data_IF_997846631257
#
_entry.id   IF_997846631257
#
_cell.length_a   1.000
_cell.length_b   1.000
_cell.length_c   1.000
_cell.angle_alpha   90.00
_cell.angle_beta   90.00
_cell.angle_gamma   90.00
#
_symmetry.space_group_name_H-M   'P 1'
#
loop_
_entity.id
_entity.type
_entity.pdbx_description
1 polymer ?
#
# COMPACT_ATOMS: atom_id res chain seq x y z
N UNK A 1 -84.58 7.20 24.64
CA UNK A 1 -85.17 8.49 23.83
C UNK A 1 -84.14 8.56 22.80
N UNK A 2 -84.70 8.99 21.24
CA UNK A 2 -84.23 9.26 20.42
C UNK A 2 -82.36 9.05 19.90
N UNK A 3 -82.48 7.59 18.76
CA UNK A 3 -83.08 7.63 18.11
C UNK A 3 -82.08 8.20 16.73
N UNK A 4 -81.46 7.42 15.54
CA UNK A 4 -81.45 7.81 14.28
C UNK A 4 -80.45 8.50 13.62
N UNK A 5 -79.95 8.22 12.40
CA UNK A 5 -79.85 7.00 11.75
C UNK A 5 -78.34 6.77 10.78
N UNK A 6 -78.36 5.84 10.43
CA UNK A 6 -77.75 4.96 8.89
C UNK A 6 -77.29 6.73 8.08
N UNK A 7 -75.99 6.43 6.98
CA UNK A 7 -76.21 6.21 5.75
C UNK A 7 -74.79 6.37 5.47
N UNK A 8 -74.27 5.81 4.16
CA UNK A 8 -74.06 4.94 3.01
C UNK A 8 -72.70 4.83 2.61
N UNK A 9 -71.93 3.46 2.31
CA UNK A 9 -70.78 3.52 1.57
C UNK A 9 -71.98 2.95 -0.01
N UNK A 10 -71.59 3.08 -1.29
CA UNK A 10 -70.17 3.04 -1.84
C UNK A 10 -70.17 4.16 -3.05
N UNK A 11 -68.67 4.11 -3.15
CA UNK A 11 -68.36 4.00 -4.75
C UNK A 11 -66.87 4.32 -5.03
N UNK A 12 -66.54 3.16 -5.74
CA UNK A 12 -65.19 3.47 -6.35
C UNK A 12 -64.48 4.30 -7.59
N UNK A 13 -63.18 4.58 -7.43
CA UNK A 13 -62.24 5.12 -8.96
C UNK A 13 -60.84 4.56 -8.47
N UNK A 14 -60.31 4.00 -9.22
CA UNK A 14 -59.22 2.94 -9.19
C UNK A 14 -58.22 3.77 -10.49
N UNK A 15 -57.40 5.09 -10.35
CA UNK A 15 -56.55 5.25 -11.57
C UNK A 15 -55.21 5.93 -10.94
N UNK A 16 -54.35 5.62 -11.01
CA UNK A 16 -53.39 6.08 -11.14
C UNK A 16 -52.00 5.89 -10.30
N UNK A 17 -51.77 4.45 -10.01
CA UNK A 17 -50.23 4.45 -9.76
C UNK A 17 -49.56 3.38 -10.07
N UNK A 18 -49.27 3.17 -11.75
CA UNK A 18 -48.88 2.31 -12.37
C UNK A 18 -47.54 2.96 -12.84
N UNK A 19 -46.82 3.50 -13.00
CA UNK A 19 -45.49 4.48 -12.84
C UNK A 19 -44.21 4.79 -12.82
N UNK A 20 -44.39 3.70 -11.35
CA UNK A 20 -43.27 4.11 -10.52
C UNK A 20 -42.56 2.77 -10.27
N UNK A 21 -42.82 1.52 -11.27
CA UNK A 21 -42.47 0.34 -10.57
C UNK A 21 -41.59 0.03 -11.76
N UNK A 22 -41.43 0.60 -12.53
CA UNK A 22 -40.84 0.71 -14.48
C UNK A 22 -39.31 0.85 -14.27
N UNK A 23 -38.84 2.10 -13.62
CA UNK A 23 -37.58 2.78 -13.51
C UNK A 23 -37.02 2.27 -12.32
N UNK A 24 -37.44 1.46 -11.22
CA UNK A 24 -36.07 0.90 -10.61
C UNK A 24 -35.65 -0.36 -10.69
N UNK A 25 -36.46 -1.18 -11.97
CA UNK A 25 -35.95 -2.37 -12.63
C UNK A 25 -34.83 -1.90 -13.65
N UNK A 26 -35.29 -0.85 -14.23
CA UNK A 26 -34.46 -0.40 -15.30
C UNK A 26 -32.57 -0.04 -14.99
N UNK A 27 -32.90 0.76 -14.24
CA UNK A 27 -31.79 1.19 -13.11
C UNK A 27 -30.90 -0.54 -12.69
N UNK A 28 -31.34 -1.06 -11.86
CA UNK A 28 -31.22 -2.39 -11.45
C UNK A 28 -30.74 -3.75 -12.60
N UNK A 29 -31.10 -3.72 -13.46
CA UNK A 29 -30.53 -4.71 -14.67
C UNK A 29 -29.43 -3.85 -15.15
N UNK A 30 -29.11 -2.13 -15.71
CA UNK A 30 -28.18 -1.58 -16.19
C UNK A 30 -26.66 -2.19 -15.12
N UNK A 31 -26.78 -1.67 -13.58
CA UNK A 31 -25.82 -1.72 -12.53
C UNK A 31 -25.59 -3.52 -12.44
N UNK A 32 -26.31 -4.86 -12.77
CA UNK A 32 -26.41 -5.95 -12.97
C UNK A 32 -25.46 -5.85 -13.90
N UNK A 33 -25.81 -5.83 -15.91
CA UNK A 33 -25.16 -6.20 -16.41
C UNK A 33 -23.70 -5.20 -16.48
N UNK A 34 -23.16 -4.12 -16.16
CA UNK A 34 -21.75 -3.49 -15.75
C UNK A 34 -21.35 -4.36 -14.67
N UNK A 35 -22.05 -4.74 -13.65
CA UNK A 35 -21.20 -5.56 -12.65
C UNK A 35 -21.02 -7.08 -13.27
N UNK A 36 -21.83 -7.41 -13.68
CA UNK A 36 -21.30 -8.53 -14.80
C UNK A 36 -20.08 -8.55 -15.63
N UNK A 37 -20.03 -7.27 -16.32
CA UNK A 37 -19.08 -7.34 -16.94
C UNK A 37 -17.81 -7.30 -16.03
N UNK A 38 -17.60 -6.53 -15.33
CA UNK A 38 -16.48 -5.96 -14.44
C UNK A 38 -16.01 -7.76 -13.79
N UNK A 39 -17.28 -8.52 -13.14
CA UNK A 39 -16.98 -10.18 -12.63
C UNK A 39 -16.37 -10.66 -13.62
N UNK A 40 -16.39 -10.71 -15.00
CA UNK A 40 -15.91 -11.16 -15.95
C UNK A 40 -14.40 -10.80 -16.46
N UNK A 41 -14.41 -9.86 -16.16
CA UNK A 41 -13.16 -8.80 -15.92
C UNK A 41 -12.01 -9.84 -14.99
N UNK A 42 -12.54 -9.94 -13.84
CA UNK A 42 -11.97 -10.61 -12.42
C UNK A 42 -11.61 -11.94 -13.32
N UNK A 43 -9.90 -12.34 -12.85
CA UNK A 43 -9.18 -13.58 -12.83
C UNK A 43 -9.66 -14.58 -12.48
N UNK A 44 -10.16 -15.99 -13.16
CA UNK A 44 -10.14 -17.36 -12.29
C UNK A 44 -10.34 -17.48 -11.35
N UNK A 45 -9.07 -17.49 -10.32
CA UNK A 45 -9.03 -17.10 -8.96
C UNK A 45 -9.14 -16.42 -8.45
N UNK A 46 -9.69 -14.94 -8.95
CA UNK A 46 -10.38 -14.34 -8.00
C UNK A 46 -11.54 -14.16 -7.85
N UNK A 47 -12.15 -15.05 -9.29
CA UNK A 47 -13.49 -15.30 -9.29
C UNK A 47 -14.18 -16.82 -7.86
N UNK A 48 -13.47 -17.84 -7.81
CA UNK A 48 -13.07 -19.14 -7.06
C UNK A 48 -13.14 -18.64 -5.52
N UNK A 49 -12.02 -17.65 -5.38
CA UNK A 49 -11.79 -17.22 -4.01
C UNK A 49 -13.62 -16.66 -3.51
N UNK A 50 -13.76 -15.76 -4.60
CA UNK A 50 -15.19 -15.03 -3.96
C UNK A 50 -16.39 -15.95 -3.90
N UNK A 51 -16.40 -16.75 -4.89
CA UNK A 51 -17.49 -18.00 -4.89
C UNK A 51 -16.86 -18.66 -3.06
N UNK A 52 -15.85 -19.28 -2.83
CA UNK A 52 -15.43 -19.78 -2.06
C UNK A 52 -15.87 -18.95 -0.17
N UNK A 53 -15.82 -17.70 -0.05
CA UNK A 53 -15.90 -16.44 0.53
C UNK A 53 -17.51 -16.44 0.86
N UNK A 54 -18.19 -16.20 -0.55
CA UNK A 54 -19.61 -16.59 -0.65
C UNK A 54 -19.77 -18.00 0.39
N UNK A 55 -19.79 -19.14 -0.37
CA UNK A 55 -19.84 -20.03 0.26
C UNK A 55 -19.63 -20.70 1.87
N UNK A 56 -18.37 -19.74 2.49
CA UNK A 56 -18.53 -19.48 3.91
C UNK A 56 -18.90 -18.73 4.21
N UNK A 57 -19.36 -17.45 4.23
CA UNK A 57 -20.75 -16.53 4.38
C UNK A 57 -22.01 -17.54 4.64
N UNK A 58 -22.36 -18.43 3.68
CA UNK A 58 -23.83 -18.84 3.88
C UNK A 58 -23.62 -19.98 4.99
N UNK A 59 -22.68 -20.39 5.40
CA UNK A 59 -22.11 -21.59 5.87
C UNK A 59 -22.49 -21.14 7.27
N UNK A 60 -21.59 -20.24 7.42
CA UNK A 60 -20.86 -19.78 8.96
C UNK A 60 -21.79 -18.63 9.66
N UNK A 61 -22.94 -17.95 8.75
CA UNK A 61 -23.53 -17.29 9.26
C UNK A 61 -24.95 -17.82 9.69
N UNK A 62 -25.91 -16.92 10.88
CA UNK A 62 -27.90 -17.72 10.40
C UNK A 62 -28.19 -16.64 9.54
N UNK A 63 -29.22 -17.34 9.27
CA UNK A 63 -29.84 -16.21 8.11
C UNK A 63 -30.57 -14.89 8.70
N UNK A 64 -30.50 -15.00 9.86
CA UNK A 64 -30.67 -13.88 10.27
C UNK A 64 -29.52 -12.76 10.38
N UNK A 65 -28.63 -12.81 10.23
CA UNK A 65 -27.43 -12.36 9.94
C UNK A 65 -26.99 -12.22 8.94
N UNK A 66 -27.28 -13.07 7.70
CA UNK A 66 -27.02 -13.03 6.34
C UNK A 66 -28.00 -11.84 6.04
N UNK A 67 -29.15 -12.03 6.63
CA UNK A 67 -30.36 -10.86 5.92
C UNK A 67 -29.48 -9.53 6.53
N UNK A 68 -29.40 -8.90 7.60
CA UNK A 68 -28.82 -8.01 8.17
C UNK A 68 -27.48 -7.75 7.49
N UNK A 69 -26.51 -8.10 7.32
CA UNK A 69 -25.67 -8.27 6.29
C UNK A 69 -25.78 -7.70 4.73
N UNK A 70 -26.63 -8.66 4.03
CA UNK A 70 -27.32 -8.15 2.89
C UNK A 70 -28.35 -6.42 3.00
N UNK A 71 -28.66 -6.69 4.36
CA UNK A 71 -29.75 -5.31 4.16
C UNK A 71 -28.78 -3.93 4.57
N UNK A 72 -27.39 -4.21 5.03
CA UNK A 72 -26.54 -2.98 4.65
C UNK A 72 -26.25 -2.87 3.58
N UNK A 73 -25.94 -3.89 2.53
CA UNK A 73 -25.00 -3.93 1.22
C UNK A 73 -26.48 -3.09 1.14
N UNK A 74 -27.83 -3.17 0.44
CA UNK A 74 -28.81 -2.77 0.08
C UNK A 74 -28.36 -0.84 0.06
N UNK A 75 -28.41 -0.97 1.23
CA UNK A 75 -28.64 0.52 2.43
C UNK A 75 -27.19 1.15 1.65
N UNK A 76 -26.14 0.65 1.48
CA UNK A 76 -24.81 1.48 0.94
C UNK A 76 -25.19 1.32 -0.24
N UNK A 77 -25.39 0.36 -1.26
CA UNK A 77 -25.93 0.81 -2.37
C UNK A 77 -26.67 2.02 -2.73
N UNK A 78 -28.29 2.34 -2.16
CA UNK A 78 -28.74 3.46 -2.38
C UNK A 78 -27.88 4.81 -1.90
N UNK A 79 -26.79 4.91 -1.37
CA UNK A 79 -26.32 5.96 -0.95
C UNK A 79 -25.27 6.48 -2.50
N UNK A 80 -24.81 7.99 -2.53
CA UNK A 80 -24.14 8.84 -3.40
C UNK A 80 -22.61 8.37 -3.64
N UNK A 81 -22.15 7.42 -4.43
CA UNK A 81 -20.91 7.81 -4.72
C UNK A 81 -19.90 8.00 -3.83
N UNK A 82 -19.44 8.92 -3.40
CA UNK A 82 -18.72 9.70 -2.39
C UNK A 82 -19.39 9.36 -0.86
N UNK A 83 -20.35 9.11 -0.74
CA UNK A 83 -21.18 8.79 0.40
C UNK A 83 -20.23 7.31 1.32
N UNK A 84 -20.94 6.01 -0.10
CA UNK A 84 -20.86 4.91 -0.12
C UNK A 84 -19.15 4.15 -0.10
N UNK A 85 -18.37 4.95 -0.63
CA UNK A 85 -16.74 4.90 -0.53
C UNK A 85 -16.45 5.59 0.39
N UNK A 86 -16.71 6.55 1.49
CA UNK A 86 -16.38 7.10 2.63
C UNK A 86 -16.93 5.82 3.89
N UNK A 87 -18.37 4.96 3.76
CA UNK A 87 -18.54 4.33 4.81
C UNK A 87 -17.93 2.92 5.04
N UNK A 88 -17.44 2.46 3.20
CA UNK A 88 -16.90 1.49 2.60
C UNK A 88 -15.05 1.53 3.50
N UNK A 89 -15.12 2.85 3.29
CA UNK A 89 -13.35 2.93 4.55
C UNK A 89 -13.46 3.03 5.63
N UNK A 90 -14.52 3.15 6.19
CA UNK A 90 -14.81 3.38 7.81
C UNK A 90 -14.71 1.84 8.04
N UNK A 91 -15.72 1.23 6.95
CA UNK A 91 -15.83 -0.75 7.22
C UNK A 91 -14.36 -1.01 7.42
N UNK A 92 -13.43 -0.50 6.45
CA UNK A 92 -12.56 -1.46 6.37
C UNK A 92 -11.63 -0.95 7.04
N UNK A 93 -11.46 0.08 7.73
CA UNK A 93 -10.61 0.82 9.06
C UNK A 93 -10.55 -0.08 10.24
N UNK A 94 -12.12 0.12 10.48
CA UNK A 94 -12.31 -1.01 11.51
C UNK A 94 -12.09 -2.08 11.75
N UNK A 95 -12.60 -2.75 10.44
CA UNK A 95 -12.10 -4.66 9.98
C UNK A 95 -10.19 -4.38 10.92
N UNK A 96 -9.75 -3.86 9.66
CA UNK A 96 -8.21 -3.60 10.24
C UNK A 96 -7.59 -3.33 11.27
N UNK A 97 -8.13 -2.59 11.84
CA UNK A 97 -8.14 -1.96 13.52
C UNK A 97 -8.36 -3.58 14.42
N UNK A 98 -9.55 -4.09 14.16
CA UNK A 98 -9.92 -5.30 14.91
C UNK A 98 -8.98 -6.28 14.83
N UNK A 99 -8.60 -6.48 13.53
CA UNK A 99 -7.57 -7.49 12.88
C UNK A 99 -5.43 -6.85 13.77
N UNK A 100 -5.78 -5.99 14.15
CA UNK A 100 -4.40 -5.37 14.58
C UNK A 100 -4.62 -5.71 15.90
N UNK A 101 -5.72 -5.82 17.00
CA UNK A 101 -5.49 -6.13 18.11
C UNK A 101 -4.74 -7.21 18.48
N UNK A 102 -4.34 -7.09 19.68
CA UNK A 102 -3.73 -9.28 20.82
C UNK A 102 -5.15 -9.62 20.30
N UNK A 103 -4.71 -10.94 20.12
CA UNK A 103 -5.63 -11.99 19.57
C UNK A 103 -6.67 -12.22 20.99
N UNK A 104 -5.83 -11.98 22.31
CA UNK A 104 -7.05 -11.90 23.34
C UNK A 104 -7.47 -10.87 23.61
N UNK A 105 -7.41 -9.92 23.38
CA UNK A 105 -8.21 -8.52 23.09
C UNK A 105 -9.37 -8.32 22.12
N UNK A 106 -9.46 -8.79 21.44
CA UNK A 106 -10.06 -9.43 19.46
C UNK A 106 -10.95 -10.05 20.10
N UNK A 107 -10.64 -11.42 20.94
CA UNK A 107 -11.49 -12.17 20.80
C UNK A 107 -12.39 -12.15 21.88
N UNK A 108 -12.12 -11.63 22.83
CA UNK A 108 -12.81 -10.50 24.42
C UNK A 108 -14.06 -9.83 23.10
N UNK A 109 -13.31 -8.92 22.87
CA UNK A 109 -14.29 -7.72 21.79
C UNK A 109 -15.33 -8.65 21.00
N UNK A 110 -15.14 -9.94 20.01
CA UNK A 110 -15.65 -10.08 19.54
C UNK A 110 -17.19 -11.32 20.02
N UNK A 111 -16.81 -11.49 21.00
CA UNK A 111 -17.30 -12.42 22.10
C UNK A 111 -18.42 -11.57 22.88
N UNK A 112 -18.57 -10.00 22.87
CA UNK A 112 -19.69 -9.43 23.18
C UNK A 112 -20.59 -9.10 22.17
N UNK A 113 -21.63 -9.45 23.11
CA UNK A 113 -22.79 -8.49 22.19
C UNK A 113 -23.23 -7.65 21.43
N UNK A 114 -23.66 -7.82 20.24
CA UNK A 114 -23.30 -6.40 19.15
C UNK A 114 -23.43 -4.70 19.94
N UNK A 115 -24.61 -4.78 21.07
CA UNK A 115 -24.81 -3.18 22.05
C UNK A 115 -23.80 -3.47 22.38
N UNK A 116 -22.68 -3.99 23.37
CA UNK A 116 -21.83 -3.98 24.13
C UNK A 116 -20.25 -3.65 23.35
N UNK A 117 -20.24 -4.48 22.10
CA UNK A 117 -19.22 -3.96 21.14
C UNK A 117 -18.60 -2.67 21.31
N UNK A 118 -20.07 -2.05 20.71
CA UNK A 118 -19.48 -0.22 20.80
C UNK A 118 -18.79 0.42 21.73
N UNK A 119 -19.41 0.28 23.04
CA UNK A 119 -18.91 0.65 24.14
C UNK A 119 -17.48 0.36 24.55
N UNK A 120 -17.17 -1.54 24.26
CA UNK A 120 -15.57 -1.86 24.03
C UNK A 120 -15.42 -1.04 23.10
N UNK A 121 -15.36 -1.15 21.79
CA UNK A 121 -14.50 0.10 21.00
C UNK A 121 -14.15 1.34 21.47
N UNK A 122 -14.93 2.37 22.06
CA UNK A 122 -14.56 3.31 22.80
C UNK A 122 -13.85 3.66 23.03
N UNK A 123 -13.66 2.30 24.58
CA UNK A 123 -12.41 1.83 25.48
C UNK A 123 -11.26 1.23 24.97
N UNK A 124 -11.51 0.85 23.91
CA UNK A 124 -10.32 0.12 23.24
C UNK A 124 -9.36 1.22 22.52
N UNK A 125 -10.31 2.24 21.37
CA UNK A 125 -9.53 3.06 20.77
C UNK A 125 -8.63 3.61 21.69
N UNK A 126 -9.14 4.34 22.68
CA UNK A 126 -7.98 5.01 23.64
C UNK A 126 -6.77 4.75 24.10
N UNK A 127 -6.58 3.51 23.78
CA UNK A 127 -5.26 2.18 24.21
C UNK A 127 -4.47 1.84 23.09
N UNK A 128 -5.79 1.63 22.06
CA UNK A 128 -5.22 1.15 20.31
C UNK A 128 -5.82 2.26 19.78
N UNK A 129 -5.31 3.42 19.81
CA UNK A 129 -6.00 4.27 18.63
C UNK A 129 -6.19 4.00 17.41
N UNK A 130 -7.34 4.53 16.16
CA UNK A 130 -7.61 4.13 15.35
C UNK A 130 -6.21 5.33 14.17
N UNK A 131 -6.08 4.08 13.04
CA UNK A 131 -5.30 5.48 12.44
C UNK A 131 -6.70 6.12 11.68
N UNK A 132 -5.89 7.08 11.96
CA UNK A 132 -6.46 8.98 11.35
C UNK A 132 -6.47 8.57 9.98
N UNK A 133 -7.47 8.93 9.33
CA UNK A 133 -7.94 9.05 7.86
C UNK A 133 -7.60 10.44 7.05
N UNK A 134 -7.35 11.63 8.29
CA UNK A 134 -7.07 12.68 7.85
C UNK A 134 -5.80 12.79 8.58
N UNK A 135 -4.74 12.06 7.75
CA UNK A 135 -3.33 12.25 7.78
C UNK A 135 -2.70 13.45 8.48
N UNK A 136 -3.23 13.88 9.83
CA UNK A 136 -2.76 15.57 10.73
C UNK A 136 -2.08 15.17 11.70
N UNK A 137 -2.21 13.83 12.33
CA UNK A 137 -1.28 13.50 13.31
C UNK A 137 0.28 12.95 12.44
N UNK A 138 1.28 13.31 13.27
CA UNK A 138 2.48 12.89 12.11
C UNK A 138 3.46 11.86 12.49
N UNK A 139 2.35 11.10 13.56
CA UNK A 139 2.96 9.79 14.00
C UNK A 139 1.88 8.33 13.97
N UNK A 140 0.79 8.92 12.89
CA UNK A 140 -0.06 7.59 12.63
C UNK A 140 0.51 7.11 11.91
N UNK A 141 1.61 7.50 10.84
CA UNK A 141 1.73 6.75 9.63
C UNK A 141 3.07 5.88 9.99
N UNK A 142 3.42 5.16 11.37
CA UNK A 142 4.02 4.02 11.79
C UNK A 142 3.71 2.76 12.11
N UNK A 143 2.04 3.04 11.76
CA UNK A 143 0.82 1.89 12.02
C UNK A 143 0.59 0.99 11.50
N UNK A 144 0.80 0.90 9.55
CA UNK A 144 0.40 0.41 8.79
C UNK A 144 1.16 -0.54 7.97
N UNK A 145 1.84 -2.34 8.70
CA UNK A 145 2.62 -3.12 8.51
C UNK A 145 4.43 -2.58 8.41
N UNK A 146 4.94 -1.85 8.85
CA UNK A 146 5.99 -1.18 9.53
C UNK A 146 7.11 -1.45 8.66
N UNK A 147 6.67 -0.88 6.98
CA UNK A 147 7.27 -0.81 6.28
C UNK A 147 7.32 0.80 5.34
N UNK A 148 8.54 1.51 5.37
CA UNK A 148 8.74 2.92 4.85
C UNK A 148 8.28 2.98 3.63
N UNK A 149 7.36 4.19 2.79
CA UNK A 149 7.15 4.11 1.34
C UNK A 149 8.37 3.88 0.40
N UNK A 150 9.56 4.08 0.78
CA UNK A 150 11.19 3.91 0.12
C UNK A 150 11.58 2.51 0.38
N UNK A 151 11.37 1.35 1.07
CA UNK A 151 11.05 0.18 1.47
C UNK A 151 10.42 -0.35 0.40
N UNK A 152 8.95 0.15 1.01
CA UNK A 152 8.03 -0.62 -0.20
C UNK A 152 8.12 -0.37 -1.43
N UNK A 153 8.87 0.59 -1.97
CA UNK A 153 9.36 0.94 -3.16
C UNK A 153 10.20 -0.21 -3.79
N UNK A 154 11.21 0.00 -3.21
CA UNK A 154 12.31 -0.75 -3.09
C UNK A 154 11.79 -2.37 -2.96
N UNK A 155 11.22 -2.81 -2.45
CA UNK A 155 10.12 -4.19 -2.40
C UNK A 155 9.81 -4.59 -3.93
N UNK A 156 8.76 -3.55 -4.45
CA UNK A 156 7.97 -3.32 -5.43
C UNK A 156 8.84 -3.67 -6.94
N UNK A 157 10.14 -2.51 -6.61
CA UNK A 157 11.33 -2.81 -7.50
C UNK A 157 12.25 -4.38 -7.99
N UNK A 158 12.11 -4.98 -6.68
CA UNK A 158 12.92 -6.22 -6.73
C UNK A 158 11.46 -6.71 -6.86
N UNK A 159 10.54 -7.11 -6.75
CA UNK A 159 9.59 -7.89 -7.27
C UNK A 159 9.73 -7.70 -8.59
N UNK A 160 9.67 -7.22 -8.96
CA UNK A 160 9.17 -6.49 -10.65
C UNK A 160 10.56 -7.13 -11.51
N UNK A 161 11.48 -7.28 -10.84
CA UNK A 161 13.25 -7.78 -11.22
C UNK A 161 13.30 -9.66 -11.29
N UNK A 162 12.12 -9.95 -10.39
CA UNK A 162 12.19 -11.31 -10.17
C UNK A 162 11.64 -11.82 -11.50
N UNK A 163 12.06 -13.20 -11.73
CA UNK A 163 11.48 -14.19 -13.19
C UNK A 163 9.68 -14.37 -12.14
N UNK A 164 9.00 -15.18 -12.63
CA UNK A 164 7.72 -15.75 -12.84
C UNK A 164 8.50 -17.10 -11.89
N UNK A 165 9.14 -18.21 -12.13
CA UNK A 165 9.31 -19.16 -11.02
C UNK A 165 10.29 -18.67 -10.01
N UNK A 166 10.39 -17.59 -9.86
CA UNK A 166 11.14 -16.56 -8.64
C UNK A 166 10.43 -15.90 -7.68
N UNK A 167 9.17 -15.23 -8.31
CA UNK A 167 8.33 -15.14 -7.78
C UNK A 167 7.28 -16.38 -7.24
N UNK A 168 6.55 -17.36 -7.56
CA UNK A 168 6.15 -18.37 -7.30
C UNK A 168 6.87 -18.80 -6.22
N UNK A 169 8.12 -18.93 -6.03
CA UNK A 169 9.39 -19.41 -4.90
C UNK A 169 9.00 -18.94 -3.42
N UNK A 170 8.94 -17.25 -3.91
CA UNK A 170 9.05 -16.34 -3.07
C UNK A 170 7.24 -16.29 -2.11
N UNK A 171 5.97 -16.91 -3.22
CA UNK A 171 4.95 -16.42 -2.46
C UNK A 171 4.63 -17.90 -1.73
N UNK A 172 5.42 -19.57 -2.36
CA UNK A 172 5.29 -20.34 -1.30
C UNK A 172 5.75 -20.26 -0.29
N UNK A 173 6.53 -19.26 0.13
CA UNK A 173 7.47 -19.43 1.43
C UNK A 173 6.31 -18.57 2.67
N UNK A 174 6.64 -19.02 4.01
CA UNK A 174 6.16 -18.24 5.09
C UNK A 174 5.82 -17.23 4.71
N UNK A 175 4.50 -16.84 4.88
CA UNK A 175 4.31 -14.78 4.74
C UNK A 175 5.31 -14.03 5.98
N UNK A 176 5.76 -14.63 6.92
CA UNK A 176 6.72 -13.58 7.56
C UNK A 176 8.14 -13.44 7.43
N UNK A 177 8.60 -15.04 6.58
CA UNK A 177 9.91 -14.88 6.01
C UNK A 177 9.81 -14.04 4.44
N UNK A 178 8.81 -13.59 3.60
CA UNK A 178 8.91 -13.24 2.06
C UNK A 178 9.37 -12.11 2.31
N UNK A 179 9.52 -10.97 2.83
CA UNK A 179 9.52 -9.95 3.11
C UNK A 179 11.43 -9.50 3.19
N UNK A 180 11.43 -10.42 3.69
CA UNK A 180 13.52 -10.61 4.16
C UNK A 180 14.26 -11.29 3.01
N UNK A 181 13.48 -12.49 2.34
CA UNK A 181 14.19 -12.70 0.99
C UNK A 181 13.97 -11.51 0.19
N UNK A 182 12.78 -10.96 0.04
CA UNK A 182 13.14 -10.10 -1.38
C UNK A 182 14.09 -9.18 -1.09
N UNK A 183 13.84 -8.81 0.03
CA UNK A 183 15.19 -7.97 0.33
C UNK A 183 16.82 -8.78 0.37
N UNK A 184 17.19 -9.71 0.72
CA UNK A 184 18.21 -10.58 0.10
C UNK A 184 17.98 -10.96 -1.72
N UNK A 185 17.02 -11.33 -2.49
CA UNK A 185 17.21 -11.02 -3.37
C UNK A 185 17.41 -9.80 -4.02
N UNK A 186 16.81 -8.50 -3.72
CA UNK A 186 17.07 -7.29 -4.29
C UNK A 186 18.73 -7.11 -4.04
N UNK A 187 19.07 -7.36 -2.83
CA UNK A 187 20.79 -7.02 -2.26
C UNK A 187 21.46 -7.78 -3.37
N UNK A 188 21.38 -8.90 -3.79
CA UNK A 188 22.20 -10.00 -4.99
C UNK A 188 21.90 -9.01 -6.40
N UNK A 189 20.61 -8.15 -6.37
CA UNK A 189 20.66 -7.67 -7.76
C UNK A 189 20.87 -5.94 -7.91
N UNK A 190 21.62 -5.63 -6.42
CA UNK A 190 22.24 -4.08 -6.45
C UNK A 190 21.04 -3.09 -6.59
N UNK A 191 19.51 -4.18 -6.18
CA UNK A 191 18.54 -3.21 -5.55
C UNK A 191 18.81 -2.46 -4.41
N UNK A 192 19.16 -1.50 -3.31
CA UNK A 192 19.10 -0.74 -2.41
C UNK A 192 17.97 -1.10 -1.61
N UNK A 193 17.99 -1.38 -0.22
CA UNK A 193 16.60 -1.61 0.72
C UNK A 193 15.65 -0.76 0.82
N UNK A 194 16.23 0.53 0.73
CA UNK A 194 15.06 1.50 0.34
C UNK A 194 15.59 2.19 -0.83
N UNK A 195 14.08 2.95 -1.26
CA UNK A 195 14.61 3.72 -2.71
C UNK A 195 14.13 5.18 -2.17
N UNK A 196 15.40 6.00 -2.44
CA UNK A 196 14.85 7.61 -1.59
C UNK A 196 15.47 8.19 -3.41
N UNK A 197 14.36 9.32 -2.86
CA UNK A 197 14.31 10.38 -4.35
C UNK A 197 15.59 11.06 -3.89
N UNK A 198 16.41 11.61 -5.13
CA UNK A 198 17.44 12.21 -5.11
C UNK A 198 17.13 13.57 -4.53
N UNK A 199 16.13 13.90 -4.54
CA UNK A 199 16.42 15.50 -3.02
C UNK A 199 15.88 15.22 -1.37
N UNK A 200 15.81 14.15 -1.71
CA UNK A 200 15.88 13.19 -0.15
C UNK A 200 17.03 13.44 1.13
N UNK A 201 17.05 14.85 1.31
CA UNK A 201 18.00 15.47 2.43
C UNK A 201 17.83 14.44 4.09
N UNK A 202 18.49 12.91 4.30
CA UNK A 202 18.01 12.45 5.62
C UNK A 202 18.10 13.34 6.45
N UNK A 203 19.04 14.03 6.72
CA UNK A 203 19.57 14.88 8.11
C UNK A 203 18.59 16.08 8.26
N UNK A 204 18.25 16.68 7.09
CA UNK A 204 17.24 17.97 7.04
C UNK A 204 16.07 17.24 7.82
N UNK A 205 15.62 16.17 7.08
CA UNK A 205 14.49 15.25 7.33
C UNK A 205 14.50 14.79 9.04
N UNK A 206 15.38 13.92 9.40
CA UNK A 206 15.25 13.64 10.80
C UNK A 206 15.43 15.14 11.98
N UNK A 207 15.76 16.58 11.28
CA UNK A 207 15.72 17.54 12.41
C UNK A 207 14.16 18.14 12.07
N UNK A 208 13.22 18.04 11.09
CA UNK A 208 12.25 18.30 10.94
C UNK A 208 11.51 17.01 12.26
N UNK A 209 11.98 15.72 11.67
CA UNK A 209 10.97 14.81 12.48
C UNK A 209 11.17 15.00 14.25
N UNK A 210 12.38 15.19 14.59
CA UNK A 210 12.77 15.38 15.84
C UNK A 210 12.15 16.85 16.58
N UNK A 211 11.86 18.05 15.46
CA UNK A 211 10.80 19.23 16.36
C UNK A 211 9.29 18.74 16.14
N UNK A 212 9.06 18.03 15.15
CA UNK A 212 7.63 17.54 15.19
C UNK A 212 7.34 16.97 16.32
N UNK A 213 8.36 15.77 17.02
CA UNK A 213 8.15 14.88 18.10
C UNK A 213 8.09 15.43 19.20
N UNK A 214 9.17 16.24 19.16
CA UNK A 214 8.80 17.39 20.49
C UNK A 214 7.64 18.40 20.73
N UNK A 215 6.99 18.98 19.42
CA UNK A 215 5.75 19.74 19.49
C UNK A 215 4.97 19.02 20.62
N UNK A 216 4.65 17.54 19.60
CA UNK A 216 3.69 16.62 20.36
C UNK A 216 3.78 15.90 21.42
N UNK A 217 5.32 15.95 21.73
CA UNK A 217 5.56 15.69 23.54
C UNK A 217 5.53 17.38 24.41
N UNK A 218 5.38 18.22 23.57
CA UNK A 218 4.44 19.90 24.20
C UNK A 218 2.92 19.47 24.64
N UNK A 219 2.37 18.77 23.48
CA UNK A 219 0.60 18.55 23.86
C UNK A 219 0.09 17.77 24.76
N UNK A 220 0.97 17.05 25.40
CA UNK A 220 0.25 15.88 26.84
C UNK A 220 0.85 15.05 27.29
N UNK A 221 -0.07 14.01 27.96
CA UNK A 221 0.67 12.92 28.87
C UNK A 221 0.36 11.58 28.06
N UNK A 222 -1.11 11.75 27.50
CA UNK A 222 -1.29 10.41 26.91
C UNK A 222 -0.21 9.82 25.47
N UNK A 223 -0.03 11.40 25.01
CA UNK A 223 0.92 11.28 23.66
C UNK A 223 2.42 10.85 23.85
N UNK A 224 2.52 11.44 25.24
CA UNK A 224 3.83 10.40 25.35
C UNK A 224 4.12 8.92 25.57
N UNK A 225 2.90 8.41 26.32
CA UNK A 225 3.27 7.39 26.74
C UNK A 225 3.08 6.45 24.95
N UNK A 226 2.30 6.53 24.28
CA UNK A 226 2.36 5.74 22.91
C UNK A 226 3.84 6.21 21.91
N UNK A 227 4.09 7.18 22.46
CA UNK A 227 5.32 7.38 21.43
C UNK A 227 6.71 6.25 21.98
N UNK A 228 6.69 6.72 23.16
CA UNK A 228 7.56 5.82 24.21
C UNK A 228 7.29 4.06 23.94
N UNK A 229 6.14 3.70 23.60
CA UNK A 229 6.08 2.56 23.73
C UNK A 229 6.37 2.11 21.95
N UNK A 230 6.41 2.88 20.82
CA UNK A 230 6.36 2.70 19.71
C UNK A 230 7.91 2.66 19.78
N UNK A 231 8.31 3.87 19.93
CA UNK A 231 10.24 4.02 20.29
C UNK A 231 10.73 2.81 20.54
N UNK A 232 10.25 2.04 21.18
CA UNK A 232 10.56 0.95 22.27
C UNK A 232 10.29 -0.37 20.94
N UNK A 233 8.72 -1.12 20.70
CA UNK A 233 8.84 -1.53 19.63
C UNK A 233 9.38 -1.36 18.34
N UNK A 234 10.08 -0.45 17.61
CA UNK A 234 10.69 -0.26 16.84
C UNK A 234 12.69 -0.62 16.90
N UNK A 235 12.68 -0.14 17.85
CA UNK A 235 13.99 -0.51 18.77
C UNK A 235 13.99 -1.57 18.78
N UNK A 236 13.17 -2.69 18.99
CA UNK A 236 12.96 -3.82 19.14
C UNK A 236 13.29 -4.52 17.88
N UNK A 237 12.96 -4.43 16.79
CA UNK A 237 12.56 -4.90 15.44
C UNK A 237 13.78 -4.41 14.84
N UNK A 238 14.86 -3.08 14.96
CA UNK A 238 15.86 -2.85 15.02
C UNK A 238 17.30 -3.70 15.44
N UNK A 239 17.00 -3.79 16.98
CA UNK A 239 17.73 -4.48 17.30
C UNK A 239 18.16 -5.93 17.01
N UNK A 240 16.94 -6.90 16.69
CA UNK A 240 16.93 -7.98 15.11
C UNK A 240 18.38 -8.25 14.32
N UNK A 241 17.64 -6.80 13.91
CA UNK A 241 18.89 -6.55 12.48
C UNK A 241 20.11 -6.24 13.06
N UNK A 242 21.41 -6.41 13.75
CA UNK A 242 22.85 -6.62 14.10
C UNK A 242 23.95 -6.55 12.80
N UNK A 243 23.88 -5.63 12.24
CA UNK A 243 24.42 -5.81 10.78
C UNK A 243 25.14 -4.58 10.39
N UNK A 244 26.74 -4.46 10.67
CA UNK A 244 27.70 -3.37 10.33
C UNK A 244 27.08 -1.88 10.86
N UNK A 245 28.13 -1.66 11.94
CA UNK A 245 28.68 -1.34 13.16
C UNK A 245 28.76 0.87 12.58
N UNK A 246 27.87 1.07 11.70
CA UNK A 246 27.74 2.73 11.77
C UNK A 246 26.36 2.88 12.22
N UNK A 247 26.67 3.94 13.44
CA UNK A 247 25.55 4.86 14.00
C UNK A 247 24.61 4.99 12.80
N UNK A 248 23.57 4.23 12.31
CA UNK A 248 22.67 4.30 11.37
C UNK A 248 21.67 5.45 13.01
N UNK A 249 21.05 6.53 12.47
CA UNK A 249 20.09 7.33 13.05
C UNK A 249 19.09 6.33 13.24
N UNK A 250 18.24 7.05 14.88
CA UNK A 250 17.31 6.18 15.42
C UNK A 250 16.38 5.68 14.27
N UNK A 251 16.36 4.33 14.50
CA UNK A 251 15.41 3.49 13.31
C UNK A 251 14.05 4.37 13.55
N UNK A 252 13.53 4.31 14.44
CA UNK A 252 12.42 5.60 14.34
C UNK A 252 12.26 7.03 14.28
N UNK A 253 13.20 7.79 14.15
CA UNK A 253 13.33 8.87 13.65
C UNK A 253 13.24 8.55 11.85
N UNK A 254 13.93 7.80 11.76
CA UNK A 254 14.26 7.98 10.05
C UNK A 254 13.31 7.72 9.20
N UNK A 255 12.29 6.34 10.45
CA UNK A 255 10.47 6.61 9.65
C UNK A 255 10.29 7.56 9.38
N UNK A 256 10.36 8.12 10.93
CA UNK A 256 9.57 9.52 11.05
C UNK A 256 9.77 10.94 9.94
N UNK A 257 10.88 10.90 9.61
CA UNK A 257 11.48 11.86 8.55
C UNK A 257 11.25 11.33 6.83
N UNK A 258 11.14 10.22 6.59
CA UNK A 258 10.32 9.16 5.26
C UNK A 258 9.09 9.73 5.14
N UNK A 259 8.37 9.31 6.42
CA UNK A 259 7.05 9.64 6.40
C UNK A 259 6.48 10.97 6.95
N UNK A 260 7.23 11.95 6.83
CA UNK A 260 7.36 13.67 7.05
C UNK A 260 7.32 14.15 5.58
N UNK A 261 8.42 13.54 4.80
CA UNK A 261 9.25 13.46 2.96
C UNK A 261 8.32 13.68 2.55
N UNK A 262 7.04 12.24 2.62
CA UNK A 262 5.73 12.05 1.96
C UNK A 262 4.99 12.54 2.19
N UNK A 263 4.68 13.05 3.48
CA UNK A 263 3.57 14.28 3.46
C UNK A 263 3.75 15.70 2.97
N UNK A 264 4.82 16.10 3.21
CA UNK A 264 5.13 17.62 2.92
C UNK A 264 5.68 17.97 1.54
N UNK A 265 5.94 16.75 0.90
CA UNK A 265 7.06 16.90 -0.55
C UNK A 265 5.72 16.81 -1.33
N UNK A 266 5.82 18.07 -2.60
CA UNK A 266 5.55 18.22 -3.41
C UNK A 266 4.75 16.86 -4.10
N UNK A 267 3.19 16.65 -4.56
CA UNK A 267 2.47 15.79 -4.85
C UNK A 267 3.53 15.24 -6.30
N UNK A 268 3.88 14.09 -5.99
CA UNK A 268 4.65 13.23 -7.47
C UNK A 268 3.99 13.69 -8.80
N UNK A 269 4.70 13.89 -9.93
CA UNK A 269 4.28 13.75 -11.60
C UNK A 269 3.11 12.79 -11.26
N UNK A 270 2.21 13.50 -11.82
CA UNK A 270 0.61 13.14 -12.12
C UNK A 270 1.39 11.48 -13.14
N UNK A 271 0.70 10.07 -12.54
CA UNK A 271 0.51 9.03 -13.20
C UNK A 271 -0.65 8.82 -13.88
N UNK A 272 -1.09 8.29 -15.12
CA UNK A 272 -2.12 7.93 -15.55
C UNK A 272 -2.78 6.89 -14.58
N UNK A 273 -4.01 6.77 -14.60
CA UNK A 273 -4.68 5.95 -13.68
C UNK A 273 -4.72 4.32 -13.82
N UNK A 274 -4.71 4.44 -15.38
CA UNK A 274 -4.62 2.94 -16.54
C UNK A 274 -3.31 2.37 -15.98
N UNK A 275 -2.41 3.39 -16.23
CA UNK A 275 -1.28 2.72 -15.45
C UNK A 275 -0.86 2.50 -14.46
N UNK A 276 -1.04 3.52 -12.87
CA UNK A 276 -0.93 3.14 -11.98
C UNK A 276 -1.81 1.61 -11.39
N UNK A 277 -2.71 1.06 -12.28
CA UNK A 277 -3.92 0.13 -12.20
C UNK A 277 -3.38 -1.35 -12.27
N UNK A 278 -2.31 -1.04 -13.80
CA UNK A 278 -1.56 -2.19 -14.13
C UNK A 278 -0.24 -2.54 -12.86
N UNK A 279 0.57 -1.59 -12.72
CA UNK A 279 1.77 -1.25 -11.53
C UNK A 279 1.04 -2.12 -10.25
N UNK A 280 -0.26 -1.59 -9.75
CA UNK A 280 -0.56 -2.25 -8.74
C UNK A 280 -1.23 -3.44 -8.88
N UNK A 281 -1.52 -3.81 -10.10
CA UNK A 281 -1.84 -5.57 -10.13
C UNK A 281 -0.35 -6.38 -10.62
N UNK A 282 0.80 -5.66 -11.31
CA UNK A 282 1.60 -6.12 -10.64
C UNK A 282 2.85 -6.46 -9.83
N UNK A 283 2.41 -5.35 -8.71
CA UNK A 283 2.97 -6.01 -7.57
C UNK A 283 2.31 -7.44 -6.33
N UNK A 284 3.39 -7.64 -5.67
CA UNK A 284 2.73 -9.08 -4.99
C UNK A 284 1.18 -8.22 -4.13
N UNK A 285 0.75 -9.72 -3.95
CA UNK A 285 -0.50 -9.45 -2.91
C UNK A 285 -0.88 -8.95 -1.47
N UNK A 286 0.24 -9.33 -0.94
CA UNK A 286 0.82 -9.17 0.57
C UNK A 286 1.46 -7.52 0.57
N UNK A 287 1.88 -7.06 -1.12
CA UNK A 287 2.38 -5.52 -0.34
C UNK A 287 0.65 -4.87 -1.21
N UNK A 288 0.16 -5.35 -1.71
CA UNK A 288 -1.17 -4.99 -2.47
C UNK A 288 -2.12 -4.46 -1.31
N UNK A 289 -2.27 -5.76 0.03
CA UNK A 289 -3.15 -5.54 1.31
C UNK A 289 -2.13 -4.50 2.07
N UNK A 290 -0.94 -3.80 1.99
CA UNK A 290 -0.72 -2.37 2.99
C UNK A 290 -0.99 -1.20 2.39
N UNK A 291 -2.06 -1.35 1.50
CA UNK A 291 -2.60 0.19 0.66
C UNK A 291 -4.03 -0.59 1.62
N UNK A 292 -4.81 -1.35 1.32
CA UNK A 292 -6.24 -1.48 1.62
C UNK A 292 -6.46 -0.91 3.05
N UNK A 293 -5.56 -0.68 3.80
CA UNK A 293 -5.98 0.12 4.86
C UNK A 293 -6.04 1.85 4.91
N UNK A 294 -5.52 2.08 3.93
CA UNK A 294 -5.57 3.80 3.53
C UNK A 294 -7.53 4.13 2.86
N UNK A 295 -7.83 4.75 2.52
CA UNK A 295 -8.67 5.77 1.59
C UNK A 295 -8.51 5.41 0.59
N UNK A 296 -9.43 5.40 -0.34
CA UNK A 296 -8.91 4.87 -2.11
C UNK A 296 -7.84 6.64 -2.59
N UNK A 297 -8.05 7.64 -1.90
CA UNK A 297 -7.52 9.00 -2.61
C UNK A 297 -6.01 8.99 -2.19
N UNK A 298 -5.77 8.64 -0.59
CA UNK A 298 -4.80 8.47 0.01
C UNK A 298 -4.03 7.16 -0.48
N UNK A 299 -4.64 6.06 -0.78
CA UNK A 299 -4.12 4.78 -1.08
C UNK A 299 -3.43 5.17 -2.84
N UNK A 300 -4.17 5.80 -3.47
CA UNK A 300 -3.54 6.54 -4.79
C UNK A 300 -2.43 7.35 -5.03
N UNK A 301 -2.72 8.29 -3.47
CA UNK A 301 -1.36 8.89 -3.60
C UNK A 301 0.02 8.24 -3.48
N UNK A 302 0.06 7.60 -2.08
CA UNK A 302 0.72 6.91 -1.85
C UNK A 302 1.27 6.07 -2.99
N UNK A 303 0.43 4.93 -3.77
CA UNK A 303 0.96 4.35 -4.72
C UNK A 303 1.10 5.06 -5.99
N UNK A 304 0.86 5.99 -6.51
CA UNK A 304 1.99 7.04 -7.01
C UNK A 304 3.12 7.23 -6.53
N UNK A 305 3.00 7.68 -5.37
CA UNK A 305 4.68 7.74 -4.80
C UNK A 305 5.63 6.81 -5.22
N UNK A 306 4.90 5.65 -4.50
CA UNK A 306 5.92 4.23 -4.99
C UNK A 306 6.14 4.09 -6.36
N UNK A 307 5.46 4.34 -7.14
CA UNK A 307 5.49 4.52 -8.80
C UNK A 307 6.54 5.26 -9.34
N UNK A 308 6.57 6.48 -8.56
CA UNK A 308 8.06 7.53 -8.98
C UNK A 308 8.98 7.04 -8.38
N UNK A 309 9.19 6.92 -7.22
CA UNK A 309 10.36 6.26 -7.18
C UNK A 309 10.90 4.86 -7.56
N UNK A 310 10.11 3.69 -8.17
CA UNK A 310 10.41 2.99 -9.23
C UNK A 310 10.80 3.26 -10.11
N UNK A 311 10.04 4.09 -10.91
CA UNK A 311 10.06 4.81 -12.22
C UNK A 311 10.05 6.21 -12.05
N UNK A 312 11.37 7.28 -11.87
CA UNK A 312 11.06 8.52 -11.95
C UNK A 312 10.83 8.79 -13.26
N UNK A 313 10.23 10.46 -13.06
CA UNK A 313 10.14 10.69 -14.88
C UNK A 313 10.87 11.27 -15.38
N UNK A 314 10.96 10.93 -16.50
CA UNK A 314 9.83 10.19 -17.55
C UNK A 314 9.66 9.14 -17.42
N UNK A 315 10.18 8.67 -16.68
CA UNK A 315 10.00 6.26 -16.93
C UNK A 315 8.98 6.56 -16.33
N UNK A 316 8.28 5.34 -17.09
CA UNK A 316 7.04 4.78 -16.86
C UNK A 316 7.10 2.99 -16.63
N UNK A 317 6.40 2.43 -15.90
CA UNK A 317 6.01 0.84 -16.06
C UNK A 317 5.08 0.59 -17.76
N UNK A 318 5.60 -0.62 -17.98
CA UNK A 318 5.40 -1.02 -19.35
C UNK A 318 5.34 -2.30 -18.18
N UNK A 319 3.88 -3.03 -18.94
CA UNK A 319 3.67 -4.27 -18.42
C UNK A 319 4.23 -5.29 -19.22
N UNK A 320 4.49 -5.18 -20.45
CA UNK A 320 5.54 -5.80 -21.47
C UNK A 320 6.78 -6.09 -21.67
N UNK A 321 7.65 -4.82 -20.51
CA UNK A 321 8.86 -5.62 -20.48
C UNK A 321 9.36 -5.81 -19.60
N UNK A 322 9.24 -7.48 -20.01
CA UNK A 322 9.94 -8.70 -19.04
C UNK A 322 10.88 -8.49 -18.09
N UNK A 323 10.50 -8.76 -16.99
CA UNK A 323 12.12 -8.66 -16.31
C UNK A 323 13.35 -9.21 -16.85
N UNK A 324 14.26 -8.36 -17.79
CA UNK A 324 15.23 -8.70 -18.67
C UNK A 324 16.17 -7.86 -19.40
N UNK A 325 15.47 -6.36 -19.41
CA UNK A 325 15.90 -4.81 -20.24
C UNK A 325 17.24 -4.32 -19.50
N UNK A 326 18.19 -4.78 -19.01
CA UNK A 326 19.29 -3.82 -18.09
C UNK A 326 19.32 -2.50 -18.50
N UNK A 327 19.34 -1.46 -17.57
CA UNK A 327 18.88 -0.47 -17.70
C UNK A 327 19.84 0.15 -18.80
N UNK A 328 18.78 0.78 -19.49
CA UNK A 328 19.43 1.55 -20.67
C UNK A 328 19.92 2.58 -20.32
N UNK A 329 21.47 2.85 -20.15
CA UNK A 329 21.70 4.36 -20.11
C UNK A 329 21.32 5.32 -20.42
N UNK A 330 21.06 6.72 -19.67
CA UNK A 330 20.46 7.89 -19.94
C UNK A 330 21.61 8.22 -21.13
N UNK A 331 21.14 9.07 -22.57
CA UNK A 331 21.85 9.46 -23.37
C UNK A 331 22.77 10.95 -22.94
N UNK A 332 23.99 11.02 -22.65
CA UNK A 332 24.84 11.55 -22.74
C UNK A 332 24.55 13.12 -23.65
N UNK A 333 23.91 14.15 -22.98
CA UNK A 333 23.99 15.25 -23.91
C UNK A 333 25.18 15.64 -25.24
N UNK A 334 24.44 15.56 -26.27
CA UNK A 334 24.83 15.91 -27.39
C UNK A 334 25.98 16.94 -27.14
N UNK A 335 27.31 17.16 -26.81
CA UNK A 335 28.55 18.19 -27.41
C UNK A 335 28.67 18.17 -28.64
N UNK A 336 28.05 19.42 -29.11
CA UNK A 336 27.92 20.38 -30.70
C UNK A 336 29.96 19.94 -31.16
N UNK A 337 30.02 20.14 -32.41
CA UNK A 337 31.14 19.76 -33.15
C UNK A 337 31.61 21.16 -33.39
N UNK A 338 33.48 20.64 -33.28
CA UNK A 338 33.90 21.75 -33.65
C UNK A 338 35.31 20.82 -34.32
N UNK A 339 35.29 20.60 -35.35
CA UNK A 339 36.57 19.54 -36.24
C UNK A 339 37.83 20.47 -36.48
N UNK A 340 38.70 20.00 -36.10
CA UNK A 340 39.86 20.45 -36.84
C UNK A 340 40.49 19.45 -37.87
N UNK A 341 41.40 19.81 -38.34
CA UNK A 341 41.99 17.99 -39.93
C UNK A 341 43.56 17.82 -39.31
N UNK A 342 43.39 16.67 -39.67
CA UNK A 342 44.82 15.88 -39.41
C UNK A 342 45.55 15.98 -41.06
N UNK A 343 46.98 16.15 -40.56
CA UNK A 343 47.86 15.81 -42.11
C UNK A 343 48.59 14.29 -41.65
N UNK A 344 48.88 13.36 -42.41
CA UNK A 344 49.24 12.05 -42.44
C UNK A 344 51.00 11.81 -42.71
N UNK A 345 51.00 10.63 -41.89
CA UNK A 345 52.58 9.71 -41.88
C UNK A 345 53.47 10.48 -42.93
N UNK A 346 54.83 9.68 -42.32
CA UNK A 346 55.22 8.36 -42.23
C UNK A 346 56.23 7.61 -41.66
N UNK A 347 55.75 6.07 -42.29
CA UNK A 347 56.53 4.89 -41.52
C UNK A 347 58.45 5.28 -41.16
N UNK A 348 58.46 4.26 -40.11
CA UNK A 348 59.66 3.46 -39.69
C UNK A 348 59.88 2.46 -39.28
N UNK A 349 59.32 1.30 -38.86
CA UNK A 349 60.06 -0.21 -38.29
C UNK A 349 61.16 -0.44 -37.70
N UNK A 350 61.33 -1.51 -36.85
CA UNK A 350 61.49 -2.22 -35.78
C UNK A 350 62.75 -2.45 -35.39
N UNK A 351 62.75 -2.85 -34.08
CA UNK A 351 63.56 -4.59 -33.87
C UNK A 351 63.45 -4.31 -32.07
N UNK A 352 63.82 -5.68 -31.60
CA UNK A 352 64.55 -6.60 -30.63
C UNK A 352 63.72 -6.40 -29.23
N UNK A 353 63.28 -7.61 -28.41
CA UNK A 353 64.30 -8.86 -27.95
C UNK A 353 64.96 -8.87 -26.70
N UNK A 354 64.88 -9.60 -25.85
CA UNK A 354 65.43 -9.93 -24.92
C UNK A 354 64.86 -9.49 -23.77
N UNK A 355 65.06 -10.13 -21.92
CA UNK A 355 65.05 -10.90 -21.77
C UNK A 355 64.44 -11.19 -20.10
N UNK A 356 64.23 -12.54 -19.92
CA UNK A 356 63.75 -12.80 -18.66
C UNK A 356 65.43 -12.66 -17.98
N UNK A 357 65.44 -12.52 -16.88
CA UNK A 357 65.40 -14.04 -15.54
C UNK A 357 65.29 -13.76 -14.48
N UNK A 358 64.01 -14.37 -13.82
CA UNK A 358 64.15 -15.47 -12.87
C UNK A 358 65.23 -15.38 -11.49
N UNK A 359 64.64 -14.97 -10.43
CA UNK A 359 64.96 -15.65 -8.99
C UNK A 359 65.96 -14.80 -8.12
N UNK A 360 66.54 -14.81 -7.08
CA UNK A 360 65.44 -15.83 -6.46
C UNK A 360 65.09 -15.10 -4.51
N UNK A 361 64.30 -15.82 -4.05
CA UNK A 361 63.97 -16.14 -2.11
C UNK A 361 65.39 -15.94 -1.44
N UNK A 362 64.68 -14.93 -0.53
CA UNK A 362 65.42 -15.07 0.77
C UNK A 362 64.73 -14.76 2.00
N UNK A 363 64.06 -15.55 2.83
CA UNK A 363 63.72 -15.45 4.00
C UNK A 363 64.93 -15.78 4.96
N UNK A 364 65.66 -15.16 6.39
CA UNK A 364 64.57 -15.90 7.25
C UNK A 364 64.32 -14.28 8.10
N UNK A 365 63.59 -14.07 9.04
CA UNK A 365 63.10 -13.89 10.36
C UNK A 365 61.74 -14.25 10.97
#
# INVERSE_FOLDING_TARGET
>A
MTDNAKNSFPRSRPLGLLAGTLVVMAAGAASLDENRARFLQTSAVARRDLAESLRRFDQDFRVEQQQAVRSIDDRLKTLPTEEREHYLAAMRRFHNWVEGLPERVRDDLLAKAPDQRLSSVKTLVAKYPLPDVEARSPVDFIQTGGTGAFEVASLCKTWLALSPQERQKLDASPAGSRRAELHRLGHNRNIPAELTPPDYNEKHWIDQAENRLNEIRGSGTVQKDWITKLENRIAQTSANRKGDGKESPRPFLHRLAVNLYVQEHTPPAKVDSGRLAQFFASIPSWVQSTFNVFPSDEARRRLTLVYRLVYPHPQEFDPRAGAGTKAQASPSPAASKTAQPRPSAPQAQPKNATSKPSNPVQSPF
#
